data_IF_478531690237
#
_entry.id   IF_478531690237
#
_cell.length_a   1.000
_cell.length_b   1.000
_cell.length_c   1.000
_cell.angle_alpha   90.00
_cell.angle_beta   90.00
_cell.angle_gamma   90.00
#
_symmetry.space_group_name_H-M   'P 1'
#
loop_
_entity.id
_entity.type
_entity.pdbx_description
1 polymer ?
#
# COMPACT_ATOMS: atom_id res chain seq x y z
N UNK A 1 10.77 -64.19 -5.57
CA UNK A 1 10.11 -62.79 -5.21
C UNK A 1 10.83 -61.49 -5.60
N UNK A 2 9.88 -60.62 -5.71
CA UNK A 2 9.75 -59.40 -6.83
C UNK A 2 9.89 -58.55 -5.77
N UNK A 3 10.82 -57.61 -5.78
CA UNK A 3 11.84 -56.75 -5.22
C UNK A 3 10.57 -55.27 -5.73
N UNK A 4 9.73 -55.20 -5.06
CA UNK A 4 9.21 -53.71 -5.08
C UNK A 4 10.02 -52.64 -5.25
N UNK A 5 10.67 -51.95 -5.89
CA UNK A 5 10.97 -50.61 -5.55
C UNK A 5 10.18 -49.88 -5.33
N UNK A 6 10.22 -49.34 -4.06
CA UNK A 6 9.12 -48.61 -4.03
C UNK A 6 9.82 -47.35 -4.28
N UNK A 7 10.07 -46.43 -5.46
CA UNK A 7 10.14 -45.26 -5.92
C UNK A 7 9.45 -44.14 -4.54
N UNK A 8 9.76 -43.74 -3.44
CA UNK A 8 9.28 -42.61 -3.01
C UNK A 8 9.30 -41.17 -3.73
N UNK A 9 9.03 -40.93 -4.75
CA UNK A 9 9.06 -39.45 -5.56
C UNK A 9 8.43 -39.02 -4.71
N UNK A 10 9.84 -38.13 -3.55
CA UNK A 10 9.99 -36.79 -2.86
C UNK A 10 9.71 -35.55 -4.27
N UNK A 11 8.33 -35.30 -4.64
CA UNK A 11 8.36 -34.58 -5.06
C UNK A 11 8.64 -33.27 -4.06
N UNK A 12 9.82 -33.00 -4.40
CA UNK A 12 10.57 -31.94 -3.62
C UNK A 12 9.70 -30.50 -4.28
N UNK A 13 8.23 -30.37 -4.05
CA UNK A 13 8.01 -29.14 -4.68
C UNK A 13 9.21 -27.94 -4.50
N UNK A 14 10.07 -27.11 -5.04
CA UNK A 14 10.88 -26.40 -5.21
C UNK A 14 10.17 -25.52 -4.65
N UNK A 15 9.87 -25.10 -3.59
CA UNK A 15 9.32 -23.78 -3.25
C UNK A 15 10.53 -22.70 -3.95
N UNK A 16 10.70 -22.38 -4.60
CA UNK A 16 11.35 -21.19 -5.41
C UNK A 16 11.14 -20.02 -4.37
N UNK A 17 12.07 -19.23 -3.47
CA UNK A 17 12.11 -17.83 -3.22
C UNK A 17 12.04 -17.18 -4.66
N UNK A 18 11.07 -16.57 -4.65
CA UNK A 18 10.60 -15.43 -5.78
C UNK A 18 10.96 -14.03 -5.03
N UNK A 19 12.26 -12.99 -5.63
CA UNK A 19 12.18 -12.17 -5.45
C UNK A 19 12.09 -11.00 -6.90
N UNK A 20 11.06 -10.25 -6.05
CA UNK A 20 10.68 -8.97 -6.74
C UNK A 20 11.41 -7.58 -6.87
N UNK A 21 11.96 -7.11 -7.57
CA UNK A 21 12.29 -5.65 -7.44
C UNK A 21 11.82 -4.86 -8.67
N UNK A 22 11.06 -3.37 -8.46
CA UNK A 22 10.45 -2.99 -9.09
C UNK A 22 10.28 -1.27 -8.94
N UNK A 23 10.92 -0.54 -10.01
CA UNK A 23 11.09 0.81 -10.00
C UNK A 23 9.48 1.27 -10.85
N UNK A 24 9.06 2.15 -9.69
CA UNK A 24 7.66 3.39 -10.56
C UNK A 24 8.48 5.06 -10.84
N UNK A 25 8.19 5.15 -11.60
CA UNK A 25 7.90 6.68 -11.83
C UNK A 25 6.61 7.45 -11.63
N UNK A 26 6.14 8.47 -10.69
CA UNK A 26 5.28 9.26 -10.82
C UNK A 26 5.03 10.47 -11.70
N UNK A 27 4.05 10.92 -12.37
CA UNK A 27 3.72 11.77 -12.91
C UNK A 27 2.46 12.87 -13.20
N UNK A 28 2.59 13.90 -13.49
CA UNK A 28 1.42 14.76 -13.47
C UNK A 28 1.47 15.28 -14.37
N UNK A 29 -0.02 15.51 -15.42
CA UNK A 29 0.11 15.95 -16.29
C UNK A 29 0.28 17.36 -16.94
N UNK A 30 0.22 17.78 -15.96
CA UNK A 30 0.87 19.46 -15.98
C UNK A 30 2.62 19.62 -15.49
N UNK A 31 2.80 18.85 -14.95
CA UNK A 31 4.45 18.95 -14.56
C UNK A 31 5.06 17.86 -14.66
N UNK A 32 4.81 16.93 -15.46
CA UNK A 32 5.92 15.71 -16.24
C UNK A 32 5.96 14.95 -14.57
N UNK A 33 7.69 14.41 -14.62
CA UNK A 33 7.80 13.47 -13.65
C UNK A 33 7.55 14.30 -12.32
N UNK A 34 7.59 13.82 -11.35
CA UNK A 34 6.73 14.41 -9.76
C UNK A 34 7.27 13.55 -8.76
N UNK A 35 7.48 12.01 -8.67
CA UNK A 35 7.75 11.40 -7.60
C UNK A 35 8.80 10.11 -8.15
N UNK A 36 9.20 9.08 -7.76
CA UNK A 36 9.99 7.59 -7.99
C UNK A 36 9.22 7.16 -6.47
N UNK A 37 8.78 5.40 -7.08
CA UNK A 37 8.72 4.69 -5.93
C UNK A 37 9.24 3.31 -6.53
N UNK A 38 9.61 2.68 -5.51
CA UNK A 38 9.96 1.17 -4.71
C UNK A 38 9.66 -0.02 -5.14
N UNK A 39 8.66 -1.23 -5.39
CA UNK A 39 8.42 -2.50 -4.78
C UNK A 39 9.51 -3.22 -4.66
N UNK A 40 9.53 -4.17 -3.11
CA UNK A 40 10.25 -5.25 -3.47
C UNK A 40 9.19 -6.22 -3.00
N UNK A 41 8.97 -7.55 -3.23
CA UNK A 41 8.53 -8.20 -2.77
C UNK A 41 9.28 -9.59 -2.68
N UNK A 42 9.47 -10.27 -1.99
CA UNK A 42 10.22 -11.43 -1.04
C UNK A 42 8.99 -12.91 -0.86
N UNK A 43 9.64 -13.65 -1.08
CA UNK A 43 8.09 -14.84 -1.12
C UNK A 43 9.13 -16.04 -0.92
N UNK A 44 9.41 -17.23 0.30
CA UNK A 44 10.13 -17.77 0.38
C UNK A 44 9.29 -19.22 0.14
N UNK A 45 7.90 -19.20 0.30
CA UNK A 45 7.11 -20.42 -0.13
C UNK A 45 6.21 -20.44 1.58
N UNK A 46 7.41 -20.04 2.93
CA UNK A 46 6.33 -20.10 3.73
C UNK A 46 6.20 -18.56 4.71
N UNK A 47 6.90 -17.72 3.78
CA UNK A 47 6.76 -16.51 4.42
C UNK A 47 7.05 -15.10 3.01
N UNK A 48 6.65 -13.84 3.42
CA UNK A 48 6.27 -12.88 2.50
C UNK A 48 6.81 -11.71 2.98
N UNK A 49 7.06 -11.32 2.18
CA UNK A 49 7.79 -9.16 2.74
C UNK A 49 7.59 -8.64 2.08
N UNK A 50 6.34 -7.80 1.31
CA UNK A 50 6.48 -6.60 0.48
C UNK A 50 6.73 -4.94 1.20
N UNK A 51 7.86 -4.67 0.53
CA UNK A 51 7.93 -3.17 0.90
C UNK A 51 7.61 -2.12 -0.55
N UNK A 52 6.75 -1.16 0.22
CA UNK A 52 6.37 -0.10 -1.40
C UNK A 52 7.28 0.80 -0.43
N UNK A 53 7.94 1.88 -1.48
CA UNK A 53 8.52 3.17 -1.02
C UNK A 53 8.33 4.04 -2.04
N UNK A 54 7.91 5.35 -1.79
CA UNK A 54 7.59 6.60 -2.27
C UNK A 54 7.71 7.69 -1.66
N UNK A 55 7.84 8.69 -2.56
CA UNK A 55 7.77 10.29 -2.36
C UNK A 55 7.82 11.09 -3.61
N UNK A 56 7.57 12.26 -3.27
CA UNK A 56 7.45 13.51 -4.26
C UNK A 56 8.82 13.82 -4.49
N UNK A 57 9.17 14.53 -5.83
CA UNK A 57 10.14 15.19 -6.06
C UNK A 57 9.80 16.59 -6.97
N UNK A 58 10.53 17.17 -7.00
CA UNK A 58 10.53 18.92 -7.59
C UNK A 58 9.36 19.50 -6.57
N UNK A 59 8.57 19.86 -7.55
CA UNK A 59 7.22 21.36 -7.02
C UNK A 59 6.38 20.22 -6.15
N UNK A 60 6.28 18.95 -5.92
CA UNK A 60 5.21 18.20 -5.37
C UNK A 60 5.60 17.85 -3.88
N UNK A 61 7.87 17.30 -3.96
CA UNK A 61 8.18 17.04 -2.54
C UNK A 61 8.25 18.18 -1.72
N UNK A 62 8.08 19.77 -2.61
CA UNK A 62 7.70 20.67 -1.57
C UNK A 62 6.51 21.31 -0.93
N UNK A 63 5.57 20.63 -1.86
CA UNK A 63 3.73 20.96 -1.16
C UNK A 63 3.78 19.19 -0.06
N UNK A 64 4.26 18.37 -0.21
CA UNK A 64 4.54 17.28 1.04
C UNK A 64 5.26 17.42 1.60
N UNK A 65 6.06 18.18 2.03
CA UNK A 65 6.86 18.90 2.74
C UNK A 65 7.83 17.59 2.66
N UNK A 66 8.37 16.73 1.34
CA UNK A 66 9.29 16.38 1.04
C UNK A 66 9.12 14.57 1.61
N UNK A 67 7.91 14.83 2.21
CA UNK A 67 7.01 13.43 2.73
C UNK A 67 7.77 12.05 2.05
N UNK A 68 8.55 11.11 2.63
CA UNK A 68 8.56 9.68 2.17
C UNK A 68 7.39 8.89 2.99
N UNK A 69 7.33 7.80 2.18
CA UNK A 69 6.02 6.70 1.97
C UNK A 69 6.26 5.26 1.91
N UNK A 70 6.33 4.69 3.30
CA UNK A 70 6.85 3.56 3.53
C UNK A 70 5.77 2.76 3.42
N UNK A 71 5.34 1.59 2.66
CA UNK A 71 4.17 0.50 3.01
C UNK A 71 4.73 -0.97 2.94
N UNK A 72 4.93 -1.61 4.19
CA UNK A 72 5.11 -2.89 4.37
C UNK A 72 3.86 -3.57 4.61
N UNK A 73 3.61 -4.85 3.95
CA UNK A 73 3.14 -6.37 4.53
C UNK A 73 3.78 -7.43 4.57
N UNK A 74 3.71 -7.69 5.43
CA UNK A 74 4.34 -8.67 6.32
C UNK A 74 3.88 -10.05 6.96
N UNK A 75 4.00 -11.46 6.57
CA UNK A 75 2.95 -12.55 7.01
C UNK A 75 3.61 -13.55 6.32
N UNK A 76 2.82 -14.60 6.22
CA UNK A 76 2.99 -15.97 5.94
C UNK A 76 2.61 -16.58 4.19
N UNK A 77 2.79 -17.74 3.81
CA UNK A 77 1.91 -18.09 2.79
C UNK A 77 1.41 -19.65 2.99
N UNK A 78 0.36 -19.56 2.75
CA UNK A 78 -0.85 -20.57 3.42
C UNK A 78 -1.60 -21.12 1.19
N UNK A 79 -0.90 -22.80 1.17
CA UNK A 79 -1.23 -23.22 -0.07
C UNK A 79 -1.51 -21.83 -1.22
N UNK A 80 -0.31 -21.19 -1.19
CA UNK A 80 -0.09 -19.96 -2.32
C UNK A 80 -0.59 -18.66 -1.78
N UNK A 81 -1.19 -18.65 -0.58
CA UNK A 81 -2.22 -17.36 -0.32
C UNK A 81 -1.65 -16.60 0.63
N UNK A 82 -1.35 -15.62 0.54
CA UNK A 82 -0.56 -14.73 1.15
C UNK A 82 -1.71 -14.56 2.94
N UNK A 83 -1.30 -14.78 3.97
CA UNK A 83 -1.73 -14.10 5.06
C UNK A 83 -1.12 -13.32 5.89
N UNK A 84 -1.57 -11.87 5.55
CA UNK A 84 -0.91 -10.51 6.47
C UNK A 84 -0.38 -10.98 8.04
N UNK A 85 0.84 -11.18 8.74
CA UNK A 85 0.30 -11.00 10.59
C UNK A 85 0.51 -9.60 10.73
N UNK A 86 1.18 -8.70 9.82
CA UNK A 86 1.02 -7.51 10.09
C UNK A 86 1.31 -6.16 8.98
N UNK A 87 0.45 -5.64 9.01
CA UNK A 87 0.77 -4.19 7.58
C UNK A 87 1.20 -3.00 8.53
N UNK A 88 2.25 -2.06 7.36
CA UNK A 88 2.70 -1.21 8.24
C UNK A 88 2.52 -0.10 7.43
N UNK A 89 1.98 0.99 8.12
CA UNK A 89 2.20 2.64 6.80
C UNK A 89 3.39 3.54 7.65
N UNK A 90 4.44 4.08 7.10
CA UNK A 90 5.12 5.12 7.58
C UNK A 90 4.83 6.42 6.81
N UNK A 91 4.94 7.66 7.11
CA UNK A 91 4.86 8.76 7.02
C UNK A 91 6.17 9.63 7.09
N UNK A 92 7.21 10.02 6.57
CA UNK A 92 8.01 10.84 7.03
C UNK A 92 8.55 11.68 6.37
N UNK A 93 9.03 12.88 7.21
CA UNK A 93 9.55 14.14 6.75
C UNK A 93 10.35 14.65 7.48
N UNK A 94 10.99 15.66 7.80
CA UNK A 94 12.21 16.14 8.63
C UNK A 94 11.39 16.44 10.13
N UNK A 95 10.56 16.70 9.87
CA UNK A 95 9.48 17.44 11.16
C UNK A 95 8.39 16.57 11.58
N UNK A 96 7.71 15.46 10.57
CA UNK A 96 6.62 14.83 11.02
C UNK A 96 7.15 13.62 10.73
N UNK A 97 6.90 12.22 11.46
CA UNK A 97 7.05 10.64 11.51
C UNK A 97 5.48 10.31 12.00
N UNK A 98 5.06 9.49 11.05
CA UNK A 98 3.87 8.72 11.61
C UNK A 98 4.23 7.49 10.69
N UNK A 99 3.72 6.73 12.43
CA UNK A 99 3.58 5.13 11.75
C UNK A 99 2.21 4.81 11.83
N UNK A 100 1.63 3.92 11.44
CA UNK A 100 0.15 3.01 11.85
C UNK A 100 0.25 1.79 11.43
N UNK A 101 0.47 0.58 12.26
CA UNK A 101 0.43 -0.33 12.22
C UNK A 101 -0.66 -1.29 12.39
N UNK A 102 -1.02 -2.28 11.61
CA UNK A 102 -1.98 -3.38 11.88
C UNK A 102 -1.93 -4.79 12.16
N UNK A 103 -2.18 -5.10 13.22
CA UNK A 103 -1.61 -6.56 13.87
C UNK A 103 -2.66 -7.69 14.03
N UNK A 104 -2.49 -8.71 13.18
CA UNK A 104 -3.68 -9.14 12.45
C UNK A 104 -3.72 -10.65 13.76
N UNK A 105 -4.39 -10.48 14.48
CA UNK A 105 -4.69 -11.82 15.46
C UNK A 105 -6.01 -12.88 14.70
N UNK A 106 -5.84 -13.60 14.24
CA UNK A 106 -6.66 -15.03 13.70
C UNK A 106 -7.15 -15.81 14.51
N UNK A 107 -6.72 -15.99 15.49
CA UNK A 107 -6.94 -17.11 16.88
C UNK A 107 -8.39 -16.33 17.56
N UNK A 108 -8.29 -15.13 17.80
CA UNK A 108 -8.86 -13.95 18.44
C UNK A 108 -9.76 -13.34 17.46
N UNK A 109 -9.80 -13.82 16.35
CA UNK A 109 -10.41 -12.76 15.32
C UNK A 109 -10.44 -11.01 15.66
N UNK A 110 -9.30 -10.72 15.61
CA UNK A 110 -9.13 -9.34 16.18
C UNK A 110 -7.81 -8.54 15.13
N UNK A 111 -7.89 -6.97 15.04
CA UNK A 111 -6.97 -6.72 14.53
C UNK A 111 -7.09 -5.53 15.46
N UNK A 112 -5.22 -5.32 15.93
CA UNK A 112 -4.93 -3.99 16.76
C UNK A 112 -4.49 -2.88 16.38
N UNK A 113 -4.79 -1.92 16.11
CA UNK A 113 -4.36 -0.71 15.19
C UNK A 113 -3.67 0.13 16.14
N UNK A 114 -2.18 0.52 15.66
CA UNK A 114 -1.32 0.87 16.17
C UNK A 114 -0.69 2.35 15.85
N UNK A 115 -0.23 3.39 16.65
CA UNK A 115 -0.59 4.46 16.00
C UNK A 115 0.61 5.56 16.62
N UNK A 116 1.46 5.73 16.00
CA UNK A 116 2.80 6.55 16.91
C UNK A 116 3.11 7.85 15.34
N UNK A 117 2.79 8.38 16.30
CA UNK A 117 2.95 9.85 15.79
C UNK A 117 3.91 10.93 16.39
N UNK A 118 5.23 11.49 15.85
CA UNK A 118 5.83 12.74 16.33
C UNK A 118 5.71 13.97 15.39
N UNK A 119 5.71 15.26 16.01
CA UNK A 119 5.85 16.40 14.86
C UNK A 119 6.29 17.40 15.71
N UNK A 120 7.32 18.28 15.28
CA UNK A 120 7.99 19.65 15.80
C UNK A 120 7.02 20.52 15.74
N UNK A 121 6.61 21.16 16.43
CA UNK A 121 5.73 22.63 16.94
C UNK A 121 6.19 23.34 17.23
N UNK A 122 6.16 24.44 16.22
CA UNK A 122 6.68 25.77 17.06
C UNK A 122 5.68 26.04 18.32
N UNK A 123 6.50 26.62 19.01
CA UNK A 123 5.90 27.28 20.83
C UNK A 123 6.15 28.69 20.58
N UNK A 124 5.24 29.12 20.62
CA UNK A 124 5.80 31.21 20.42
C UNK A 124 5.32 31.50 22.53
N UNK A 125 6.14 31.62 23.41
CA UNK A 125 5.87 31.90 24.24
C UNK A 125 6.30 33.73 24.32
N UNK A 126 5.43 34.49 24.96
CA UNK A 126 5.95 35.57 25.27
C UNK A 126 6.33 36.04 26.60
N UNK A 127 7.87 36.69 26.34
CA UNK A 127 8.81 37.39 27.03
C UNK A 127 8.81 38.55 27.46
N UNK A 128 8.41 38.64 28.78
CA UNK A 128 7.54 40.16 30.02
C UNK A 128 8.77 40.60 30.02
N UNK A 129 10.22 39.98 29.57
CA UNK A 129 11.32 40.99 29.70
C UNK A 129 11.40 41.70 28.92
N UNK A 130 11.53 40.93 27.42
CA UNK A 130 12.09 41.33 26.62
C UNK A 130 10.75 42.22 25.47
N UNK A 131 9.41 41.97 26.02
CA UNK A 131 8.34 42.01 25.36
C UNK A 131 8.37 41.92 23.98
N UNK A 132 9.06 40.55 23.55
CA UNK A 132 8.51 40.14 22.30
C UNK A 132 8.49 38.27 22.42
N UNK A 133 8.32 38.02 21.75
CA UNK A 133 7.75 36.52 21.11
C UNK A 133 9.10 35.37 21.10
N UNK A 134 9.17 34.93 21.93
CA UNK A 134 10.49 33.61 21.54
C UNK A 134 9.59 32.89 21.04
N UNK A 135 9.95 32.52 20.07
CA UNK A 135 9.69 31.11 19.24
C UNK A 135 10.23 30.20 19.14
N UNK A 136 10.14 29.12 19.70
CA UNK A 136 10.68 27.41 20.27
C UNK A 136 10.40 26.38 19.63
N UNK A 137 10.90 25.50 19.26
CA UNK A 137 10.58 23.79 18.54
C UNK A 137 10.49 23.45 20.02
N UNK A 138 9.32 22.53 19.49
CA UNK A 138 9.03 20.99 20.38
C UNK A 138 8.78 19.77 19.60
N UNK A 139 9.60 19.17 20.23
CA UNK A 139 8.69 17.56 19.67
C UNK A 139 7.64 17.52 19.99
N UNK A 140 6.37 17.42 19.70
CA UNK A 140 4.99 16.57 20.35
C UNK A 140 5.19 14.97 19.91
N UNK A 141 5.24 14.83 20.84
CA UNK A 141 4.86 12.55 20.43
C UNK A 141 3.36 12.52 21.00
N UNK A 142 2.72 11.55 19.86
CA UNK A 142 1.23 10.56 20.19
C UNK A 142 1.50 9.45 20.31
N UNK A 143 0.55 8.69 21.21
CA UNK A 143 0.73 7.16 20.66
C UNK A 143 -0.72 6.75 20.86
N UNK A 144 -1.66 5.77 20.18
CA UNK A 144 -2.51 5.41 20.66
C UNK A 144 -2.98 3.97 19.88
N UNK A 145 -3.47 3.27 20.51
CA UNK A 145 -3.53 2.05 20.20
C UNK A 145 -5.24 1.71 20.30
N UNK A 146 -6.17 1.05 19.67
CA UNK A 146 -7.14 0.91 19.47
C UNK A 146 -7.37 -0.92 18.77
N UNK A 147 -8.61 -1.79 19.10
CA UNK A 147 -8.80 -3.20 19.07
C UNK A 147 -10.13 -3.15 17.93
N UNK A 148 -10.49 -3.75 16.87
CA UNK A 148 -11.20 -3.80 16.00
C UNK A 148 -11.86 -5.30 16.11
N UNK A 149 -13.00 -5.10 16.82
CA UNK A 149 -13.31 -7.12 17.16
C UNK A 149 -13.34 -7.93 15.56
N UNK A 150 -12.63 -7.79 14.23
CA UNK A 150 -13.08 -8.52 13.13
C UNK A 150 -11.50 -8.74 12.72
N UNK A 151 -10.94 -9.71 11.77
CA UNK A 151 -9.80 -9.67 11.40
C UNK A 151 -10.23 -9.52 9.60
N UNK A 152 -9.18 -8.64 9.16
CA UNK A 152 -9.17 -8.46 7.56
C UNK A 152 -8.38 -9.69 7.15
N UNK A 153 -8.47 -10.09 6.10
CA UNK A 153 -8.04 -10.90 5.46
C UNK A 153 -6.81 -10.56 4.62
N UNK A 154 -6.91 -9.18 3.93
CA UNK A 154 -5.95 -8.16 3.02
C UNK A 154 -5.74 -7.04 3.72
N UNK A 155 -4.09 -6.74 3.06
CA UNK A 155 -4.07 -5.15 3.47
C UNK A 155 -3.55 -4.74 1.89
N UNK A 156 -3.62 -3.00 1.98
CA UNK A 156 -3.63 -2.13 0.52
C UNK A 156 -2.49 -2.76 -0.60
N UNK A 157 -1.75 -3.43 0.12
CA UNK A 157 -0.39 -3.91 -0.30
C UNK A 157 -0.16 -5.84 -0.97
N UNK A 158 -0.62 -6.29 0.07
CA UNK A 158 -0.69 -7.90 0.00
C UNK A 158 -1.87 -8.24 -1.04
N UNK A 159 -3.28 -7.13 -0.89
CA UNK A 159 -3.85 -7.52 -1.82
C UNK A 159 -3.85 -8.06 -3.23
N UNK A 160 -3.05 -6.83 -4.20
CA UNK A 160 -2.89 -7.08 -5.28
C UNK A 160 -2.46 -8.70 -5.71
N UNK A 161 -1.37 -9.11 -4.62
CA UNK A 161 0.12 -10.36 -4.80
C UNK A 161 -1.18 -11.34 -4.36
N UNK A 162 -1.99 -11.10 -3.56
CA UNK A 162 -2.99 -12.26 -3.12
C UNK A 162 -4.21 -12.85 -3.89
N UNK A 163 -3.70 -14.09 -4.65
CA UNK A 163 -4.11 -15.19 -5.55
C UNK A 163 -5.71 -15.69 -4.52
N UNK A 164 -6.15 -15.19 -3.24
CA UNK A 164 -7.57 -15.51 -2.97
C UNK A 164 -7.72 -14.94 -3.14
N UNK A 165 -7.97 -13.57 -4.10
CA UNK A 165 -8.81 -12.62 -4.67
C UNK A 165 -9.18 -12.88 -6.01
N UNK A 166 -8.75 -13.94 -6.67
CA UNK A 166 -8.57 -14.56 -8.07
C UNK A 166 -9.06 -13.19 -9.02
N UNK A 167 -7.92 -12.14 -8.90
CA UNK A 167 -8.00 -11.01 -10.01
C UNK A 167 -7.85 -11.22 -11.07
N UNK A 168 -7.15 -12.10 -11.63
CA UNK A 168 -7.24 -12.47 -12.66
C UNK A 168 -7.74 -13.22 -13.51
N UNK A 169 -8.55 -13.83 -12.52
CA UNK A 169 -9.76 -14.77 -13.09
C UNK A 169 -11.45 -14.28 -13.37
N UNK A 170 -11.21 -12.86 -13.45
CA UNK A 170 -12.66 -12.23 -13.22
C UNK A 170 -13.02 -11.91 -14.89
N UNK A 171 -14.39 -12.12 -14.79
CA UNK A 171 -14.55 -11.52 -16.59
C UNK A 171 -14.57 -10.14 -16.33
N UNK A 172 -15.04 -9.62 -17.96
CA UNK A 172 -14.99 -8.16 -18.03
C UNK A 172 -15.79 -7.71 -17.23
N UNK A 173 -16.37 -6.52 -16.90
CA UNK A 173 -17.40 -6.22 -15.85
C UNK A 173 -17.50 -6.25 -14.70
N UNK A 174 -17.12 -7.35 -14.11
CA UNK A 174 -16.94 -7.99 -12.92
C UNK A 174 -16.65 -7.47 -12.29
N UNK A 175 -17.34 -7.33 -10.63
CA UNK A 175 -17.33 -6.27 -9.21
C UNK A 175 -16.91 -7.38 -8.22
N UNK A 176 -15.98 -6.98 -7.45
CA UNK A 176 -15.57 -7.74 -6.24
C UNK A 176 -15.20 -6.39 -4.94
N UNK A 177 -15.87 -6.81 -3.87
CA UNK A 177 -15.79 -6.25 -2.88
C UNK A 177 -14.80 -6.42 -2.01
N UNK A 178 -13.69 -6.09 -1.97
CA UNK A 178 -12.54 -5.57 -1.05
C UNK A 178 -12.25 -5.31 -0.46
N UNK A 179 -12.05 -5.76 1.22
CA UNK A 179 -11.63 -5.53 2.39
C UNK A 179 -10.38 -5.19 2.96
N UNK A 180 -9.55 -4.07 2.65
CA UNK A 180 -8.63 -4.64 2.89
C UNK A 180 -8.01 -3.36 3.81
N UNK A 181 -6.86 -3.66 5.47
CA UNK A 181 -6.86 -2.82 6.31
C UNK A 181 -6.10 -1.82 5.05
N UNK A 182 -5.88 -0.28 5.90
CA UNK A 182 -4.93 0.57 5.22
C UNK A 182 -5.88 1.72 4.56
N UNK A 183 -6.82 0.97 3.82
CA UNK A 183 -7.51 2.05 2.90
C UNK A 183 -8.87 2.46 4.26
N UNK A 184 -9.34 3.59 3.72
CA UNK A 184 -10.50 4.83 4.23
C UNK A 184 -12.00 3.54 4.37
N UNK A 185 -12.27 2.65 3.37
CA UNK A 185 -13.09 1.57 2.74
C UNK A 185 -12.77 0.13 3.29
N UNK A 186 -12.19 0.16 5.00
CA UNK A 186 -11.83 -0.96 4.87
C UNK A 186 -13.22 -1.99 5.74
N UNK A 187 -14.07 -1.08 6.25
CA UNK A 187 -15.46 -1.75 6.77
C UNK A 187 -16.40 -1.99 5.43
N UNK A 188 -16.46 -0.92 4.53
CA UNK A 188 -17.90 -1.30 3.51
C UNK A 188 -17.13 -2.05 2.64
N UNK A 189 -15.66 -2.06 2.06
CA UNK A 189 -15.30 -2.27 1.11
C UNK A 189 -15.07 -1.51 -0.05
N UNK A 190 -14.16 -1.84 -0.70
CA UNK A 190 -13.34 -1.33 -1.89
C UNK A 190 -14.19 -1.96 -3.04
N UNK A 191 -14.97 -1.59 -4.14
CA UNK A 191 -15.50 -1.94 -5.27
C UNK A 191 -14.20 -1.99 -6.40
N UNK A 192 -13.75 -3.34 -6.54
CA UNK A 192 -12.78 -3.16 -7.70
C UNK A 192 -13.50 -4.18 -8.78
N UNK A 193 -13.73 -3.37 -10.00
CA UNK A 193 -14.10 -3.73 -10.97
C UNK A 193 -13.17 -3.51 -12.41
N UNK A 194 -13.30 -5.70 -12.93
CA UNK A 194 -12.55 -5.34 -14.21
C UNK A 194 -13.14 -4.61 -15.89
N UNK A 195 -12.37 -4.10 -16.31
CA UNK A 195 -13.12 -3.15 -17.31
C UNK A 195 -12.53 -4.02 -18.37
N UNK A 196 -11.14 -4.27 -18.27
CA UNK A 196 -10.85 -4.88 -20.16
C UNK A 196 -9.61 -5.97 -19.97
N UNK A 197 -9.44 -6.58 -20.95
CA UNK A 197 -8.05 -7.30 -20.43
C UNK A 197 -7.74 -7.46 -22.04
N UNK A 198 -6.30 -6.60 -21.98
CA UNK A 198 -5.83 -6.53 -23.44
C UNK A 198 -4.28 -7.10 -23.52
N UNK A 199 -3.88 -8.21 -23.93
CA UNK A 199 -2.06 -8.47 -24.42
C UNK A 199 -1.83 -8.84 -23.08
N UNK A 200 -2.91 -9.38 -22.20
CA UNK A 200 -2.50 -10.21 -21.16
C UNK A 200 -2.16 -9.10 -19.74
N UNK A 201 -3.05 -7.77 -19.93
CA UNK A 201 -2.73 -7.03 -18.71
C UNK A 201 -4.41 -6.57 -19.13
N UNK A 202 -4.67 -6.92 -17.37
CA UNK A 202 -5.89 -6.82 -16.73
C UNK A 202 -5.99 -5.22 -16.28
N UNK A 203 -7.03 -4.23 -16.47
CA UNK A 203 -7.37 -3.03 -16.59
C UNK A 203 -8.76 -2.91 -15.17
N UNK A 204 -8.31 -2.73 -14.54
CA UNK A 204 -9.88 -2.48 -13.30
C UNK A 204 -9.79 -1.28 -12.66
N UNK A 205 -11.19 -0.71 -12.40
CA UNK A 205 -11.16 0.63 -11.87
C UNK A 205 -11.45 -0.07 -9.97
N UNK A 206 -11.08 1.28 -9.96
CA UNK A 206 -11.47 1.71 -8.32
C UNK A 206 -12.26 2.62 -7.97
N UNK A 207 -13.37 2.93 -7.22
CA UNK A 207 -13.47 4.04 -6.82
C UNK A 207 -12.82 5.17 -5.32
N UNK A 208 -11.99 6.21 -6.10
CA UNK A 208 -11.49 6.92 -4.75
C UNK A 208 -12.49 8.19 -3.87
N UNK A 209 -12.52 8.41 -2.85
CA UNK A 209 -12.61 9.56 -2.38
C UNK A 209 -12.06 10.21 -1.73
N UNK A 210 -11.52 11.55 -2.19
CA UNK A 210 -10.45 12.17 -1.66
C UNK A 210 -10.71 13.35 -1.48
N UNK A 211 -10.52 14.50 -0.70
CA UNK A 211 -10.92 15.37 -0.50
C UNK A 211 -9.91 16.77 -1.69
N UNK A 212 -8.40 16.13 -2.78
CA UNK A 212 -8.09 16.71 -3.13
C UNK A 212 -8.40 16.81 -4.69
N UNK A 213 -9.66 15.66 -4.96
CA UNK A 213 -10.41 15.85 -6.28
C UNK A 213 -10.95 16.89 -6.35
N UNK A 214 -11.12 16.80 -7.59
CA UNK A 214 -12.24 18.39 -8.39
C UNK A 214 -13.75 17.82 -7.60
N UNK A 215 -14.02 16.28 -8.25
CA UNK A 215 -15.95 16.01 -7.75
C UNK A 215 -15.76 15.15 -6.49
N UNK A 216 -14.64 15.30 -5.61
CA UNK A 216 -14.55 14.95 -4.02
C UNK A 216 -14.32 13.00 -4.16
N UNK A 217 -14.76 12.67 -5.36
CA UNK A 217 -14.43 11.06 -5.72
C UNK A 217 -14.23 10.96 -7.51
N UNK A 218 -13.26 10.13 -7.46
CA UNK A 218 -13.11 10.09 -8.89
C UNK A 218 -12.64 8.17 -8.95
N UNK A 219 -12.45 7.93 -10.36
CA UNK A 219 -12.31 6.01 -10.58
C UNK A 219 -10.77 6.46 -10.55
N UNK A 220 -10.23 5.51 -10.43
CA UNK A 220 -8.77 5.30 -9.96
C UNK A 220 -8.81 3.97 -11.10
N UNK A 221 -8.11 3.74 -12.56
CA UNK A 221 -7.68 2.72 -13.22
C UNK A 221 -5.55 2.24 -12.81
N UNK A 222 -5.95 0.49 -12.41
CA UNK A 222 -4.46 0.59 -12.29
C UNK A 222 -4.83 -1.21 -13.37
N UNK A 223 -3.74 -0.95 -14.02
CA UNK A 223 -3.26 -2.19 -14.60
C UNK A 223 -2.63 -3.51 -14.55
N UNK A 224 -2.93 -4.32 -13.76
CA UNK A 224 -1.74 -5.47 -13.70
C UNK A 224 -1.20 -6.32 -14.98
N UNK A 225 -0.56 -6.94 -14.92
CA UNK A 225 0.63 -7.75 -15.44
C UNK A 225 -0.19 -9.54 -15.77
N UNK A 226 -0.31 -10.21 -15.98
CA UNK A 226 -0.23 -11.79 -15.98
C UNK A 226 0.51 -12.55 -14.91
N UNK A 227 1.25 -11.75 -13.71
CA UNK A 227 1.90 -11.96 -12.78
C UNK A 227 1.37 -11.23 -11.44
N UNK A 228 0.19 -10.59 -11.62
CA UNK A 228 -0.35 -9.51 -10.56
C UNK A 228 0.23 -8.69 -10.40
N UNK A 229 1.36 -8.32 -11.41
CA UNK A 229 2.42 -7.10 -10.68
C UNK A 229 1.94 -5.53 -11.63
N UNK A 230 1.73 -4.55 -10.60
CA UNK A 230 1.31 -3.35 -10.76
C UNK A 230 2.23 -3.00 -12.27
N UNK A 231 1.48 -2.40 -13.42
CA UNK A 231 2.26 -2.51 -14.38
C UNK A 231 2.03 -0.44 -14.54
N UNK A 232 1.00 -0.07 -14.03
CA UNK A 232 0.37 1.66 -14.38
C UNK A 232 -0.82 1.53 -13.40
N UNK A 233 -0.99 2.72 -13.17
CA UNK A 233 -2.44 3.65 -12.49
C UNK A 233 -2.57 4.58 -13.04
N UNK A 234 -3.49 5.06 -12.75
CA UNK A 234 -3.95 6.78 -13.83
C UNK A 234 -5.02 6.92 -12.34
N UNK A 235 -4.90 8.59 -12.24
CA UNK A 235 -6.29 9.28 -11.38
C UNK A 235 -6.25 10.39 -12.18
N UNK A 236 -7.49 10.67 -12.08
CA UNK A 236 -7.99 11.70 -13.23
C UNK A 236 -8.21 13.10 -12.23
N UNK A 237 -8.72 14.40 -12.30
CA UNK A 237 -9.27 15.34 -11.87
C UNK A 237 -8.64 15.62 -10.17
N UNK A 238 -7.01 15.27 -10.53
CA UNK A 238 -6.26 16.12 -8.99
C UNK A 238 -6.75 17.62 -9.08
N UNK A 239 -7.02 18.33 -8.00
CA UNK A 239 -7.49 19.73 -8.27
C UNK A 239 -6.09 20.28 -8.33
N UNK A 240 -5.59 21.49 -9.15
CA UNK A 240 -4.33 22.07 -9.42
C UNK A 240 -3.14 21.36 -10.33
N UNK A 241 -3.57 20.01 -10.60
CA UNK A 241 -2.32 18.69 -10.91
C UNK A 241 -3.04 18.62 -11.91
N UNK A 242 -3.93 18.37 -12.28
CA UNK A 242 -4.63 17.45 -13.44
C UNK A 242 -4.37 15.82 -13.00
N UNK A 243 -4.26 15.42 -14.01
CA UNK A 243 -4.39 13.81 -14.34
C UNK A 243 -2.75 13.05 -13.44
N UNK A 244 -2.53 12.24 -12.32
CA UNK A 244 -1.89 11.50 -12.03
C UNK A 244 -2.04 10.11 -13.04
N UNK A 245 -0.44 9.86 -13.04
CA UNK A 245 0.33 8.53 -13.30
C UNK A 245 1.11 7.76 -12.43
N UNK A 246 1.25 6.67 -12.48
CA UNK A 246 2.26 5.85 -11.63
C UNK A 246 2.52 4.56 -12.96
N UNK A 247 3.66 4.69 -13.28
CA UNK A 247 3.89 3.70 -14.34
C UNK A 247 5.53 2.65 -14.03
N UNK A 248 5.41 1.82 -14.11
CA UNK A 248 6.57 0.68 -14.03
C UNK A 248 7.91 0.99 -15.06
N UNK A 249 8.97 1.03 -14.44
CA UNK A 249 9.97 1.19 -15.14
C UNK A 249 10.63 0.08 -15.23
N UNK A 250 11.27 -0.70 -16.28
CA UNK A 250 11.91 -1.91 -16.95
C UNK A 250 12.94 -2.28 -15.77
#
# INVERSE_FOLDING_TARGET
MKNLILILILTLTNLSATTLNMKYIGELSLFGKVGDATMSYMNDGKNYHITVKGGGSGIVATFTDHKQYIYESIGRVENGVLIPDEYIGREISADFNKTKRYVFDYKNSKTTVITDRSQKKEVSTFNIISFKHDVNSKIVKEHSEKTINKVYKDDMVSMFFNKRLQLLAMAENDVKIVHAVGSKDTESGMAVKLIAVNGGKYTYSIRIQKDYLSGGSEDATFILDANNILHETKLAGIMFFGDARVRRLY
#
